data_IF_656222886332
#
_entry.id   IF_656222886332
#
_cell.length_a   1.000
_cell.length_b   1.000
_cell.length_c   1.000
_cell.angle_alpha   90.00
_cell.angle_beta   90.00
_cell.angle_gamma   90.00
#
_symmetry.space_group_name_H-M   'P 1'
#
loop_
_entity.id
_entity.type
_entity.pdbx_description
1 polymer ?
#
# COMPACT_ATOMS: atom_id res chain seq x y z
N UNK A 1 -9.11 8.14 -17.63
CA UNK A 1 -8.16 6.25 -17.61
C UNK A 1 -7.18 6.21 -17.44
N UNK A 2 -6.31 6.26 -18.56
CA UNK A 2 -5.15 5.21 -18.38
C UNK A 2 -3.85 5.82 -17.21
N UNK A 3 -4.02 7.26 -16.74
CA UNK A 3 -3.34 7.49 -15.48
C UNK A 3 -4.02 6.98 -13.98
N UNK A 4 -5.07 6.97 -14.04
CA UNK A 4 -6.03 6.30 -12.62
C UNK A 4 -5.49 5.16 -12.24
N UNK A 5 -5.56 3.70 -13.36
CA UNK A 5 -5.50 2.99 -13.29
C UNK A 5 -3.75 3.00 -13.01
N UNK A 6 -2.86 3.70 -13.25
CA UNK A 6 -1.74 3.33 -13.37
C UNK A 6 -0.67 3.89 -11.38
N UNK A 7 -1.90 5.12 -11.24
CA UNK A 7 -2.48 5.14 -9.91
C UNK A 7 -2.17 4.08 -8.40
N UNK A 8 -3.46 3.59 -9.23
CA UNK A 8 -3.87 1.96 -8.78
C UNK A 8 -2.55 1.47 -8.51
N UNK A 9 -1.83 0.84 -9.26
CA UNK A 9 -0.62 -0.14 -9.72
C UNK A 9 0.13 0.92 -8.75
N UNK A 10 0.52 1.78 -8.60
CA UNK A 10 1.41 2.55 -7.56
C UNK A 10 1.11 2.08 -6.19
N UNK A 11 -0.01 2.47 -5.84
CA UNK A 11 -0.47 1.98 -4.55
C UNK A 11 -0.24 0.84 -3.97
N UNK A 12 0.02 -0.51 -5.05
CA UNK A 12 0.03 -1.44 -4.45
C UNK A 12 1.91 -1.87 -4.39
N UNK A 13 2.82 -0.77 -4.92
CA UNK A 13 4.01 -0.80 -4.58
C UNK A 13 4.70 -0.07 -3.29
N UNK A 14 4.00 0.68 -3.14
CA UNK A 14 3.49 1.76 -1.71
C UNK A 14 3.57 0.78 -0.61
N UNK A 15 2.52 -0.42 -0.72
CA UNK A 15 2.07 -1.42 0.06
C UNK A 15 2.76 -1.91 0.45
N UNK A 16 3.78 -2.75 -0.48
CA UNK A 16 4.83 -3.77 -0.10
C UNK A 16 5.85 -2.87 0.48
N UNK A 17 5.93 -1.34 0.41
CA UNK A 17 7.07 -0.60 0.91
C UNK A 17 6.50 -1.13 2.53
N UNK A 18 5.65 -0.64 2.88
CA UNK A 18 5.22 -0.52 4.05
C UNK A 18 5.02 -1.56 5.09
N UNK A 19 5.79 -3.02 4.33
CA UNK A 19 5.87 -4.23 4.90
C UNK A 19 6.69 -4.54 5.63
N UNK A 20 7.39 -3.31 5.66
CA UNK A 20 8.97 -3.66 6.92
C UNK A 20 9.42 -3.39 8.06
N UNK A 21 8.31 -3.55 8.88
CA UNK A 21 8.13 -3.44 10.36
C UNK A 21 8.61 -4.63 11.34
N UNK A 22 10.20 -4.05 12.03
CA UNK A 22 10.40 -5.25 13.15
C UNK A 22 11.05 -4.15 14.58
N UNK A 23 10.50 -4.61 15.25
CA UNK A 23 10.87 -5.02 16.73
C UNK A 23 10.77 -3.72 17.75
N UNK A 24 11.85 -4.09 19.50
CA UNK A 24 11.64 -3.15 20.02
C UNK A 24 12.02 -2.00 20.13
N UNK A 25 12.28 -1.34 18.82
CA UNK A 25 13.09 0.23 19.50
C UNK A 25 12.03 1.34 18.33
N UNK A 26 10.85 1.78 18.51
CA UNK A 26 10.39 2.28 17.83
C UNK A 26 10.96 2.93 16.48
N UNK A 27 11.72 3.92 17.18
CA UNK A 27 12.49 5.00 16.56
C UNK A 27 13.46 4.55 15.61
N UNK A 28 14.32 3.52 16.22
CA UNK A 28 15.29 2.65 15.65
C UNK A 28 14.55 2.04 14.22
N UNK A 29 13.37 1.81 14.11
CA UNK A 29 13.30 0.81 13.06
C UNK A 29 11.91 1.29 12.23
N UNK A 30 11.26 2.73 12.75
CA UNK A 30 10.85 3.91 11.89
C UNK A 30 11.62 4.44 11.05
N UNK A 31 13.27 4.68 11.73
CA UNK A 31 14.15 5.18 10.40
C UNK A 31 14.58 4.10 9.85
N UNK A 32 14.79 2.89 9.83
CA UNK A 32 15.09 1.58 9.30
C UNK A 32 14.09 1.62 8.01
N UNK A 33 12.73 1.79 8.10
CA UNK A 33 11.99 1.76 7.19
C UNK A 33 12.03 2.59 6.15
N UNK A 34 12.50 3.98 6.89
CA UNK A 34 12.61 4.90 6.16
C UNK A 34 13.99 4.90 5.18
N UNK A 35 14.97 4.07 5.68
CA UNK A 35 15.88 3.56 5.01
C UNK A 35 16.06 2.80 3.56
N UNK A 36 15.25 1.55 4.09
CA UNK A 36 14.96 0.70 3.17
C UNK A 36 13.88 0.75 1.92
N UNK A 37 12.72 1.80 2.15
CA UNK A 37 12.52 2.69 1.44
C UNK A 37 13.32 3.36 0.50
N UNK A 38 13.79 3.81 0.79
CA UNK A 38 15.05 5.00 0.12
C UNK A 38 16.09 3.79 -0.75
N UNK A 39 16.58 2.56 0.16
CA UNK A 39 17.19 1.55 -1.31
C UNK A 39 16.04 0.94 -2.17
N UNK A 40 15.10 0.91 -2.42
CA UNK A 40 14.05 0.61 -3.29
C UNK A 40 14.58 1.32 -4.48
N UNK A 41 14.87 1.01 -5.95
CA UNK A 41 15.37 2.06 -6.86
C UNK A 41 13.87 2.21 -7.38
N UNK A 42 14.10 3.90 -7.52
CA UNK A 42 13.12 4.23 -8.22
C UNK A 42 12.01 5.08 -6.90
N UNK A 43 12.34 5.02 -5.67
CA UNK A 43 11.70 5.32 -4.44
C UNK A 43 12.25 6.46 -3.89
N UNK A 44 12.26 7.59 -3.33
CA UNK A 44 12.77 8.43 -2.52
C UNK A 44 11.76 9.07 -0.77
N UNK A 45 12.67 8.83 -0.25
CA UNK A 45 11.89 9.97 1.17
C UNK A 45 12.52 10.83 1.34
N UNK A 46 11.34 11.70 1.76
CA UNK A 46 11.57 13.10 2.02
C UNK A 46 10.63 13.81 3.42
N UNK A 47 10.52 14.85 3.77
CA UNK A 47 9.94 15.44 5.24
C UNK A 47 9.84 14.13 5.99
N UNK A 48 10.66 13.36 6.55
CA UNK A 48 10.60 12.66 7.49
C UNK A 48 10.79 13.06 8.58
N UNK A 49 9.84 12.93 9.70
CA UNK A 49 9.36 13.33 10.73
C UNK A 49 8.66 11.98 11.91
N UNK A 50 9.77 12.02 13.21
CA UNK A 50 9.23 10.85 14.28
C UNK A 50 8.66 11.92 15.59
N UNK A 51 7.46 11.47 16.05
CA UNK A 51 7.03 11.94 17.31
C UNK A 51 6.66 11.05 18.32
N UNK A 52 7.56 10.60 19.31
CA UNK A 52 7.71 9.88 20.32
C UNK A 52 6.56 10.15 21.55
N UNK A 53 5.75 9.65 21.53
CA UNK A 53 4.98 9.41 23.01
C UNK A 53 5.08 8.39 23.68
N UNK A 54 4.36 8.50 25.12
CA UNK A 54 4.39 7.85 26.15
C UNK A 54 3.41 6.52 25.95
N UNK A 55 2.32 6.10 25.32
CA UNK A 55 1.69 5.76 24.95
C UNK A 55 1.35 4.91 23.43
N UNK A 56 1.82 5.66 22.79
CA UNK A 56 1.87 5.97 21.37
C UNK A 56 2.70 7.17 20.37
N UNK A 57 3.23 6.40 19.55
CA UNK A 57 4.35 7.49 18.94
C UNK A 57 3.80 7.97 17.37
N UNK A 58 3.85 8.81 16.29
CA UNK A 58 3.50 9.26 15.47
C UNK A 58 4.90 9.55 14.40
N UNK A 59 4.54 8.96 13.44
CA UNK A 59 5.79 9.44 12.56
C UNK A 59 4.75 8.99 10.93
N UNK A 60 5.52 10.38 10.23
CA UNK A 60 5.01 10.65 8.81
C UNK A 60 6.59 10.98 8.10
N UNK A 61 6.02 10.85 6.68
CA UNK A 61 6.87 10.74 5.57
C UNK A 61 6.57 11.46 4.27
N UNK A 62 7.36 11.63 3.21
CA UNK A 62 6.32 11.83 1.75
C UNK A 62 7.50 10.59 1.66
N UNK A 63 6.63 9.83 0.08
CA UNK A 63 7.35 9.09 -0.75
C UNK A 63 6.96 9.54 -1.78
N UNK A 64 7.85 9.61 -2.51
CA UNK A 64 7.93 9.51 -4.15
C UNK A 64 8.40 8.73 -4.95
N UNK A 65 7.52 8.28 -5.92
CA UNK A 65 7.68 7.26 -6.43
C UNK A 65 7.63 7.81 -8.09
N UNK A 66 9.32 7.16 -8.58
CA UNK A 66 9.62 7.62 -9.91
C UNK A 66 8.83 7.38 -11.31
N UNK A 67 8.57 8.49 -12.08
CA UNK A 67 7.64 7.78 -13.26
C UNK A 67 8.31 6.78 -13.90
N UNK A 68 9.73 6.57 -13.99
CA UNK A 68 10.63 5.14 -14.49
C UNK A 68 10.22 4.31 -13.91
N UNK A 69 9.94 3.90 -12.99
CA UNK A 69 9.82 2.93 -12.19
C UNK A 69 7.61 2.56 -12.39
N UNK A 70 7.50 3.39 -12.41
CA UNK A 70 6.03 3.63 -13.20
C UNK A 70 5.64 2.71 -14.29
N UNK A 71 7.04 3.48 -15.01
CA UNK A 71 6.41 3.61 -16.63
C UNK A 71 6.97 1.94 -16.89
N UNK A 72 8.06 1.03 -15.62
CA UNK A 72 8.31 -0.18 -15.79
C UNK A 72 7.09 -0.85 -15.66
N UNK A 73 6.36 -0.65 -14.68
CA UNK A 73 5.06 -1.99 -13.62
C UNK A 73 4.41 -1.36 -14.67
N UNK A 74 3.85 -0.58 -15.33
CA UNK A 74 2.53 -0.20 -16.22
C UNK A 74 2.94 -0.24 -17.54
N UNK A 75 3.70 -0.93 -17.55
CA UNK A 75 3.85 -0.77 -19.79
C UNK A 75 3.69 0.34 -20.52
N UNK A 76 3.51 1.46 -19.75
CA UNK A 76 2.93 2.97 -20.01
C UNK A 76 4.00 4.08 -19.97
N UNK A 77 3.97 4.91 -20.58
CA UNK A 77 4.50 6.17 -20.06
C UNK A 77 3.59 6.82 -18.96
N UNK A 78 4.18 7.89 -17.59
CA UNK A 78 3.98 7.98 -17.03
C UNK A 78 3.83 9.21 -17.02
N UNK A 79 3.71 10.76 -16.80
CA UNK A 79 3.50 12.14 -17.24
C UNK A 79 4.38 12.71 -16.21
N UNK A 80 4.20 12.02 -14.73
CA UNK A 80 5.03 12.73 -13.72
C UNK A 80 5.47 11.43 -12.48
N UNK A 81 6.19 12.25 -11.40
CA UNK A 81 6.31 11.31 -10.46
C UNK A 81 4.85 11.15 -9.40
N UNK A 82 4.84 10.19 -8.91
CA UNK A 82 3.92 10.37 -7.82
C UNK A 82 4.17 10.43 -6.01
N UNK A 83 3.85 11.31 -5.59
CA UNK A 83 4.00 11.69 -4.60
C UNK A 83 2.66 11.24 -3.49
N UNK A 84 3.33 10.86 -2.33
CA UNK A 84 2.52 10.28 -1.26
C UNK A 84 2.57 10.78 0.00
N UNK A 85 2.17 10.89 1.09
CA UNK A 85 2.11 11.28 2.31
C UNK A 85 1.80 9.72 3.30
N UNK A 86 2.37 9.61 4.17
CA UNK A 86 2.43 8.54 4.75
C UNK A 86 2.22 8.97 5.93
N UNK A 87 1.61 8.81 6.47
CA UNK A 87 0.91 8.80 8.22
C UNK A 87 0.90 7.92 9.02
N UNK A 88 1.31 7.69 10.08
CA UNK A 88 2.03 6.51 11.19
C UNK A 88 1.02 6.81 12.46
N UNK A 89 0.38 5.79 13.29
CA UNK A 89 0.19 6.00 14.37
C UNK A 89 0.68 4.22 14.59
N UNK A 90 1.69 4.53 15.48
CA UNK A 90 2.48 3.47 16.42
C UNK A 90 1.87 3.69 17.66
N UNK A 91 1.14 2.59 18.06
CA UNK A 91 0.71 1.87 19.28
C UNK A 91 1.35 1.63 20.30
N UNK A 92 2.20 1.50 21.11
CA UNK A 92 3.16 0.75 22.15
C UNK A 92 2.52 0.95 23.10
N UNK A 93 2.15 -0.18 23.82
CA UNK A 93 1.72 -0.43 25.70
C UNK A 93 3.06 -0.06 26.52
N UNK A 94 2.66 0.41 27.97
CA UNK A 94 3.91 -0.05 28.80
C UNK A 94 4.36 -0.55 28.92
N UNK A 95 3.82 -2.05 28.58
CA UNK A 95 3.81 -3.39 28.52
C UNK A 95 4.21 -3.66 26.92
N UNK A 96 4.62 -2.60 26.22
CA UNK A 96 5.22 -3.63 24.67
C UNK A 96 6.16 -4.61 24.28
N UNK A 97 6.91 -4.79 25.71
CA UNK A 97 7.88 -6.30 26.18
C UNK A 97 6.73 -7.78 25.86
N UNK A 98 5.37 -7.56 25.91
CA UNK A 98 4.49 -8.51 26.21
C UNK A 98 3.70 -8.61 24.97
N UNK A 99 3.04 -7.80 24.16
CA UNK A 99 1.93 -7.57 23.32
C UNK A 99 2.16 -7.22 22.10
N UNK A 100 3.57 -6.63 21.86
CA UNK A 100 4.48 -6.31 20.38
C UNK A 100 3.67 -5.04 20.18
N UNK A 101 3.78 -4.25 18.67
CA UNK A 101 3.31 -3.15 18.11
C UNK A 101 2.27 -3.11 17.50
N UNK A 102 1.28 -2.48 17.15
CA UNK A 102 0.08 -2.13 16.14
C UNK A 102 0.62 -0.79 15.96
N UNK A 103 0.87 -0.71 14.19
CA UNK A 103 0.90 0.15 13.26
C UNK A 103 -0.06 0.68 12.29
N UNK A 104 -0.79 1.92 12.80
CA UNK A 104 -1.95 2.20 11.46
C UNK A 104 -1.28 3.50 10.89
N UNK A 105 -1.25 3.03 9.43
CA UNK A 105 -0.70 3.77 8.55
C UNK A 105 -2.20 4.44 7.77
N UNK A 106 -1.79 5.52 7.12
CA UNK A 106 -2.68 5.95 6.32
C UNK A 106 -1.79 6.56 5.10
N UNK A 107 -2.28 6.34 3.62
CA UNK A 107 -1.24 6.73 2.93
C UNK A 107 -2.46 7.64 1.76
N UNK A 108 -1.64 8.76 1.62
CA UNK A 108 -2.69 10.00 0.69
C UNK A 108 -1.82 10.39 -0.48
N UNK A 109 -2.33 10.77 -1.14
CA UNK A 109 -1.45 11.35 -2.85
C UNK A 109 -1.37 12.90 -2.88
N UNK A 110 -0.60 13.19 -3.02
CA UNK A 110 -0.35 14.60 -2.63
C UNK A 110 -0.12 15.76 -3.92
N UNK A 111 0.12 14.85 -5.46
CA UNK A 111 0.56 15.64 -6.41
C UNK A 111 -1.19 16.40 -6.69
N UNK A 112 -0.92 17.84 -6.53
CA UNK A 112 -2.10 18.64 -6.12
C UNK A 112 -2.97 18.17 -7.28
N UNK A 113 -2.83 17.86 -9.31
CA UNK A 113 -3.29 17.73 -10.33
C UNK A 113 -4.52 16.59 -9.76
N UNK A 114 -3.51 15.44 -9.06
CA UNK A 114 -4.16 14.33 -9.14
C UNK A 114 -4.79 13.91 -8.03
N UNK A 115 -4.53 14.95 -6.71
CA UNK A 115 -5.39 15.04 -5.46
C UNK A 115 -6.57 15.06 -5.55
N UNK A 116 -7.09 16.28 -6.62
CA UNK A 116 -8.39 16.34 -6.61
C UNK A 116 -8.73 16.03 -7.96
N UNK A 117 -8.61 14.68 -8.47
CA UNK A 117 -9.14 13.57 -9.32
C UNK A 117 -9.52 12.77 -8.20
N UNK A 118 -8.41 11.92 -7.27
CA UNK A 118 -8.50 11.07 -6.99
C UNK A 118 -9.88 10.99 -5.74
N UNK A 119 -9.84 12.20 -5.20
CA UNK A 119 -11.02 13.03 -4.26
C UNK A 119 -12.07 12.70 -5.03
N UNK A 120 -12.27 12.98 -6.14
CA UNK A 120 -13.73 12.72 -6.47
C UNK A 120 -14.03 11.41 -6.86
N UNK A 121 -13.31 10.26 -6.93
CA UNK A 121 -13.13 9.06 -7.16
C UNK A 121 -13.39 8.23 -5.87
N UNK A 122 -12.98 8.73 -4.79
CA UNK A 122 -12.67 8.03 -3.25
C UNK A 122 -13.24 8.67 -2.28
N UNK A 123 -13.78 9.66 -2.65
CA UNK A 123 -14.40 10.79 -1.54
C UNK A 123 -13.44 11.22 -0.24
N UNK A 124 -11.96 11.02 -0.47
CA UNK A 124 -10.91 11.80 -0.08
C UNK A 124 -9.55 11.32 -0.87
N UNK A 125 -8.26 12.12 -0.50
CA UNK A 125 -7.02 11.98 -0.69
C UNK A 125 -6.41 10.32 -0.42
N UNK A 126 -7.17 9.93 0.33
CA UNK A 126 -6.40 8.49 1.35
C UNK A 126 -6.93 7.59 -0.18
N UNK A 127 -5.62 6.87 -0.62
CA UNK A 127 -5.63 6.12 -1.51
C UNK A 127 -5.55 4.50 -0.52
N UNK A 128 -5.32 4.37 0.41
CA UNK A 128 -5.04 3.37 1.52
C UNK A 128 -4.80 3.48 2.71
N UNK A 129 -5.33 2.12 3.34
CA UNK A 129 -4.57 2.35 4.86
C UNK A 129 -4.07 0.68 5.16
N UNK A 130 -2.90 0.72 5.85
CA UNK A 130 -2.58 -0.45 6.54
C UNK A 130 -2.38 -0.77 7.61
N UNK A 131 -2.63 -1.88 8.58
CA UNK A 131 -2.76 -1.89 9.27
C UNK A 131 -1.01 -3.33 10.14
N UNK A 132 -0.30 -2.98 10.29
CA UNK A 132 0.29 -3.73 10.50
C UNK A 132 0.49 -4.08 12.05
N UNK A 133 0.47 -5.08 12.59
CA UNK A 133 0.58 -6.22 13.82
C UNK A 133 2.30 -6.82 13.97
N UNK A 134 2.97 -6.03 14.74
CA UNK A 134 4.44 -7.10 14.72
C UNK A 134 4.25 -7.51 16.38
N UNK A 135 4.49 -8.43 16.31
CA UNK A 135 4.65 -9.49 17.55
C UNK A 135 6.40 -9.33 18.01
N UNK A 136 6.26 -9.79 19.51
CA UNK A 136 7.85 -9.69 20.21
C UNK A 136 8.48 -10.64 19.90
N UNK A 137 8.32 -11.51 19.11
CA UNK A 137 9.30 -12.68 18.24
C UNK A 137 9.45 -11.93 17.04
N UNK A 138 9.09 -10.79 16.21
CA UNK A 138 9.54 -10.36 15.09
C UNK A 138 8.72 -10.53 14.14
N UNK A 139 7.96 -11.89 13.97
CA UNK A 139 6.98 -12.02 13.26
C UNK A 139 5.21 -11.12 13.26
N UNK A 140 5.33 -10.79 11.77
CA UNK A 140 4.01 -9.78 11.52
C UNK A 140 2.61 -10.30 10.60
N UNK A 141 2.07 -9.51 11.10
CA UNK A 141 0.18 -9.45 10.30
C UNK A 141 0.55 -8.26 9.66
N UNK A 142 0.34 -8.03 8.35
CA UNK A 142 0.42 -6.59 8.04
C UNK A 142 -1.10 -6.71 6.57
N UNK A 143 -1.97 -5.89 6.82
CA UNK A 143 -2.88 -6.06 6.13
C UNK A 143 -3.63 -4.68 5.35
N UNK A 144 -3.63 -4.42 4.54
CA UNK A 144 -3.95 -3.37 3.71
C UNK A 144 -5.19 -3.47 2.85
N UNK A 145 -5.90 -2.06 3.45
CA UNK A 145 -6.87 -1.75 2.82
C UNK A 145 -7.08 -0.55 2.17
N UNK A 146 -7.58 -0.74 0.38
CA UNK A 146 -7.75 0.21 -0.55
C UNK A 146 -8.81 1.22 -0.46
N UNK A 147 -9.09 1.97 -0.41
CA UNK A 147 -10.10 3.07 -0.55
C UNK A 147 -11.03 2.61 -1.71
N UNK A 148 -12.42 2.12 -1.37
CA UNK A 148 -13.27 1.97 -1.99
C UNK A 148 -13.31 2.91 -3.42
N UNK A 149 -13.75 2.72 -4.64
CA UNK A 149 -13.76 4.02 -5.53
C UNK A 149 -15.64 3.40 -6.12
N UNK A 150 -15.88 4.82 -5.89
CA UNK A 150 -17.14 5.05 -7.10
C UNK A 150 -17.22 6.14 -7.80
N UNK A 151 -17.04 5.37 -8.78
CA UNK A 151 -16.82 6.44 -10.38
C UNK A 151 -17.51 5.97 -11.28
N UNK A 152 -18.65 6.72 -11.95
CA UNK A 152 -19.48 6.64 -13.18
C UNK A 152 -19.39 8.12 -14.27
N UNK A 153 -18.42 7.97 -15.27
CA UNK A 153 -19.16 9.06 -16.26
C UNK A 153 -20.21 9.25 -17.02
N UNK A 154 -20.99 7.91 -16.92
CA UNK A 154 -22.17 7.79 -17.44
C UNK A 154 -21.76 7.32 -18.89
N UNK A 155 -20.80 7.95 -20.05
CA UNK A 155 -20.12 8.27 -21.15
C UNK A 155 -19.20 7.06 -21.41
N UNK A 156 -18.36 6.68 -20.18
CA UNK A 156 -17.03 5.52 -21.16
C UNK A 156 -17.07 4.56 -20.44
N UNK A 157 -17.45 4.69 -18.79
CA UNK A 157 -16.84 3.65 -17.97
C UNK A 157 -17.81 3.98 -16.82
N UNK A 158 -17.66 2.91 -15.92
CA UNK A 158 -18.12 2.48 -14.66
C UNK A 158 -17.10 1.80 -14.19
N UNK A 159 -16.70 2.49 -12.94
CA UNK A 159 -15.53 1.27 -11.87
C UNK A 159 -16.09 1.40 -10.47
N UNK A 160 -16.61 0.80 -9.81
CA UNK A 160 -16.93 0.25 -8.35
C UNK A 160 -16.00 -1.04 -7.84
N UNK A 161 -15.49 -0.30 -7.26
CA UNK A 161 -14.54 -1.17 -5.31
C UNK A 161 -15.23 -1.09 -4.59
N UNK A 162 -15.08 -2.51 -3.52
CA UNK A 162 -15.49 -2.50 -2.44
C UNK A 162 -14.96 -3.62 -1.94
N UNK A 163 -14.06 -3.20 -0.61
CA UNK A 163 -13.24 -3.83 0.28
C UNK A 163 -12.39 -4.59 0.04
N UNK A 164 -11.10 -3.63 -1.13
CA UNK A 164 -10.73 -4.69 -1.61
C UNK A 164 -8.80 -4.56 -0.62
N UNK A 165 -8.66 -5.68 -0.79
CA UNK A 165 -7.81 -5.80 0.62
C UNK A 165 -6.60 -6.83 0.14
N UNK A 166 -5.19 -6.45 0.62
CA UNK A 166 -4.58 -7.59 0.81
C UNK A 166 -3.69 -7.59 2.15
N UNK A 167 -3.35 -8.83 2.63
CA UNK A 167 -2.58 -9.11 4.02
C UNK A 167 -1.13 -10.31 3.66
N UNK A 168 -0.57 -10.00 4.27
CA UNK A 168 0.89 -10.99 4.12
C UNK A 168 1.44 -10.92 6.25
N UNK A 169 1.63 -12.21 6.23
CA UNK A 169 2.28 -12.91 6.97
C UNK A 169 3.77 -13.07 6.98
N UNK A 170 4.04 -11.93 7.77
CA UNK A 170 5.84 -11.87 7.87
C UNK A 170 6.36 -13.09 9.15
N UNK A 171 7.54 -13.54 8.86
CA UNK A 171 8.20 -14.06 10.00
C UNK A 171 9.57 -12.71 10.47
N UNK A 172 9.84 -13.58 11.66
CA UNK A 172 11.24 -12.59 12.39
C UNK A 172 12.50 -12.00 11.10
N UNK A 173 12.29 -12.88 9.88
CA UNK A 173 13.15 -12.26 9.18
C UNK A 173 12.82 -11.73 8.10
N UNK A 174 11.35 -10.92 8.24
CA UNK A 174 10.61 -10.89 6.98
C UNK A 174 10.54 -11.68 5.90
N UNK A 175 10.34 -12.80 5.35
CA UNK A 175 10.17 -13.76 4.75
C UNK A 175 8.37 -14.03 4.87
N UNK A 176 7.92 -13.84 3.70
CA UNK A 176 6.53 -14.21 3.56
C UNK A 176 5.91 -15.65 3.70
N UNK A 177 5.21 -16.04 4.81
CA UNK A 177 4.76 -17.41 5.39
C UNK A 177 3.50 -17.43 4.66
N UNK A 178 2.72 -16.61 4.14
CA UNK A 178 1.21 -15.94 3.34
C UNK A 178 1.16 -14.86 3.24
N UNK A 179 0.46 -15.12 1.89
CA UNK A 179 -0.66 -13.44 1.59
C UNK A 179 -1.99 -14.39 1.50
N UNK A 180 -2.74 -13.10 1.42
CA UNK A 180 -4.41 -13.02 1.33
C UNK A 180 -4.74 -11.60 0.44
N UNK A 181 -5.61 -12.11 -0.23
CA UNK A 181 -6.35 -10.99 -1.13
C UNK A 181 -7.92 -11.40 -1.11
N UNK A 182 -8.40 -10.28 -0.95
CA UNK A 182 -10.39 -10.16 -0.15
C UNK A 182 -10.20 -8.97 -1.33
N UNK A 183 -11.70 -8.84 -2.11
CA UNK A 183 -12.61 -8.05 -2.63
C UNK A 183 -14.00 -8.59 -2.08
N UNK A 184 -14.77 -7.37 -1.61
CA UNK A 184 -16.30 -7.67 -1.54
C UNK A 184 -16.91 -7.44 -2.91
N UNK A 185 -16.33 -6.63 -3.75
CA UNK A 185 -16.90 -6.38 -5.31
C UNK A 185 -16.32 -5.71 -5.86
N UNK A 186 -15.93 -6.08 -6.81
CA UNK A 186 -15.40 -5.29 -8.20
C UNK A 186 -15.98 -5.29 -9.55
N UNK A 187 -16.64 -4.13 -10.26
CA UNK A 187 -17.31 -3.36 -11.25
C UNK A 187 -16.71 -2.97 -11.99
N UNK A 188 -15.99 -3.45 -13.09
CA UNK A 188 -15.75 -2.83 -14.38
C UNK A 188 -17.01 -2.75 -15.32
N UNK A 189 -17.42 -1.64 -15.90
CA UNK A 189 -18.15 -1.86 -17.20
C UNK A 189 -17.81 -0.45 -18.24
N UNK A 190 -17.47 -1.23 -19.03
CA UNK A 190 -17.07 0.15 -20.63
C UNK A 190 -18.31 0.36 -21.22
N UNK A 191 -18.92 1.44 -21.10
CA UNK A 191 -20.10 2.13 -21.44
C UNK A 191 -19.78 2.42 -23.03
N UNK A 192 -18.14 2.26 -23.64
CA UNK A 192 -18.14 2.62 -24.92
C UNK A 192 -19.23 1.80 -25.77
N UNK A 193 -19.51 2.04 -27.21
CA UNK A 193 -20.22 1.18 -27.55
C UNK A 193 -19.87 0.70 -28.22
N UNK A 194 -18.58 0.65 -29.00
CA UNK A 194 -17.98 -0.35 -30.19
C UNK A 194 -16.52 -1.28 -29.25
N UNK A 195 -16.75 -1.01 -27.55
CA UNK A 195 -16.41 -2.16 -26.87
C UNK A 195 -17.06 -2.76 -25.60
N UNK A 196 -17.87 -3.04 -25.46
CA UNK A 196 -18.71 -3.22 -24.42
C UNK A 196 -17.70 -4.67 -23.88
N UNK A 197 -16.94 -4.17 -22.57
CA UNK A 197 -17.19 -5.38 -21.68
C UNK A 197 -17.45 -4.73 -20.30
N UNK A 198 -17.66 -5.99 -19.60
CA UNK A 198 -17.92 -6.13 -18.07
C UNK A 198 -17.77 -7.16 -17.11
N UNK A 199 -16.75 -6.68 -16.66
CA UNK A 199 -16.46 -7.31 -15.23
C UNK A 199 -17.08 -7.22 -14.27
N UNK A 200 -17.68 -8.34 -13.41
CA UNK A 200 -18.28 -8.26 -11.79
C UNK A 200 -17.77 -9.31 -11.25
N UNK A 201 -16.94 -8.90 -10.67
CA UNK A 201 -16.08 -9.64 -9.20
C UNK A 201 -17.12 -9.77 -8.20
N UNK A 202 -17.60 -10.69 -7.04
CA UNK A 202 -18.06 -10.33 -5.98
C UNK A 202 -17.85 -11.44 -5.00
N UNK A 203 -17.58 -11.36 -4.00
CA UNK A 203 -16.93 -11.88 -2.42
C UNK A 203 -15.85 -13.02 -3.13
N UNK A 204 -15.12 -12.70 -3.55
CA UNK A 204 -13.49 -13.08 -3.65
C UNK A 204 -12.72 -13.10 -2.60
N UNK A 205 -11.77 -14.60 -2.19
CA UNK A 205 -10.92 -14.57 -1.09
C UNK A 205 -9.95 -15.61 -1.48
N UNK A 206 -9.06 -14.73 -1.62
CA UNK A 206 -7.52 -16.39 -1.85
C UNK A 206 -6.82 -16.21 -1.26
N UNK A 207 -6.59 -17.05 -0.33
CA UNK A 207 -5.18 -17.68 0.56
C UNK A 207 -4.34 -18.08 0.24
N UNK A 208 -3.05 -17.85 -0.09
CA UNK A 208 -1.54 -18.44 -0.33
C UNK A 208 -0.66 -18.70 1.01
N UNK A 209 -0.45 -19.96 1.22
CA UNK A 209 0.75 -20.37 2.60
C UNK A 209 1.74 -21.07 2.13
N UNK A 210 2.73 -20.71 2.06
CA UNK A 210 4.47 -21.06 1.51
C UNK A 210 4.53 -22.59 2.38
N UNK A 211 5.25 -23.57 2.26
CA UNK A 211 5.79 -24.32 2.93
C UNK A 211 6.73 -23.91 3.51
N UNK A 212 7.79 -23.01 2.53
CA UNK A 212 9.09 -22.61 2.79
C UNK A 212 9.08 -21.12 2.53
N UNK A 213 9.22 -19.84 3.86
CA UNK A 213 8.65 -18.50 3.56
C UNK A 213 9.56 -18.10 2.61
N UNK A 214 8.96 -17.39 1.65
CA UNK A 214 9.50 -17.06 0.78
C UNK A 214 10.46 -15.55 0.96
N UNK A 215 11.15 -14.95 0.53
CA UNK A 215 11.99 -13.72 0.52
C UNK A 215 11.28 -12.76 -0.24
N UNK A 216 10.75 -11.38 0.18
CA UNK A 216 10.27 -10.51 -0.77
C UNK A 216 11.02 -10.28 -1.39
N UNK A 217 12.56 -9.67 -1.46
CA UNK A 217 13.72 -9.14 -2.58
C UNK A 217 12.86 -10.43 -3.57
N UNK A 218 13.42 -11.03 -3.85
CA UNK A 218 13.28 -12.14 -4.82
C UNK A 218 11.84 -12.15 -5.67
N UNK A 219 10.55 -11.84 -4.97
CA UNK A 219 9.38 -11.27 -5.70
C UNK A 219 9.69 -10.57 -6.45
N UNK A 220 10.40 -9.39 -6.06
CA UNK A 220 10.48 -8.17 -7.25
C UNK A 220 11.41 -8.48 -8.29
N UNK A 221 12.36 -9.20 -7.29
CA UNK A 221 13.27 -9.62 -9.10
C UNK A 221 12.69 -10.02 -10.24
N UNK A 222 12.07 -11.33 -10.04
CA UNK A 222 11.24 -11.94 -11.29
C UNK A 222 10.65 -11.10 -11.76
N UNK A 223 9.91 -9.96 -11.55
CA UNK A 223 9.29 -9.01 -12.57
C UNK A 223 10.06 -7.90 -13.42
N UNK A 224 11.32 -7.38 -12.63
CA UNK A 224 12.09 -6.47 -13.41
C UNK A 224 13.08 -6.64 -14.50
N UNK A 225 12.72 -8.04 -14.72
CA UNK A 225 13.96 -8.75 -15.98
C UNK A 225 13.15 -8.69 -17.66
#
# INVERSE_FOLDING_TARGET
MKKVISALIVVIVIVAGAVYFASNKVEENYQRIVDRLNDVNGFKVSENSYQKGFFGSKGSFDLIVSKDLLKNLAGKDVDEDLNFKVENEISHSVLAFVNGFDIDSKISIQNEAIKNIVASFLGSNVVATAKTKASVSGDKDVNVKFSDIDFSDKQTMNVHTKDVKFGLKLDAKDNVNSANLGLEKVSLKDLNEENKAEVNLEGVDIDTSYTVPVEISKIFESKLA
#
